data_IF_987032242310
#
_entry.id   IF_987032242310
#
_cell.length_a   1.000
_cell.length_b   1.000
_cell.length_c   1.000
_cell.angle_alpha   90.00
_cell.angle_beta   90.00
_cell.angle_gamma   90.00
#
_symmetry.space_group_name_H-M   'P 1'
#
loop_
_entity.id
_entity.type
_entity.pdbx_description
1 polymer ?
#
# COMPACT_ATOMS: atom_id res chain seq x y z
N UNK A 1 11.85 10.01 15.91
CA UNK A 1 11.05 9.88 14.76
C UNK A 1 11.78 9.85 13.40
N UNK A 2 11.59 8.77 12.68
CA UNK A 2 12.15 9.07 11.33
C UNK A 2 11.17 9.64 10.71
N UNK A 3 11.66 11.11 9.88
CA UNK A 3 11.02 12.15 8.95
C UNK A 3 10.67 11.93 7.68
N UNK A 4 9.50 12.42 7.74
CA UNK A 4 8.92 11.26 6.25
C UNK A 4 8.47 13.11 5.55
N UNK A 5 8.48 12.73 4.44
CA UNK A 5 8.32 13.67 3.31
C UNK A 5 6.92 13.42 2.08
N UNK A 6 6.65 14.07 1.40
CA UNK A 6 5.56 13.82 0.53
C UNK A 6 6.16 13.58 -1.33
N UNK A 7 6.21 12.49 -1.82
CA UNK A 7 7.17 13.00 -3.14
C UNK A 7 5.55 13.79 -4.13
N UNK A 8 6.67 14.25 -5.58
CA UNK A 8 5.88 14.29 -6.30
C UNK A 8 4.60 13.38 -6.89
N UNK A 9 4.60 12.50 -6.44
CA UNK A 9 3.43 11.42 -7.04
C UNK A 9 2.38 11.52 -5.81
N UNK A 10 2.71 12.27 -4.96
CA UNK A 10 1.75 12.23 -3.48
C UNK A 10 1.86 11.15 -2.43
N UNK A 11 2.91 9.85 -2.47
CA UNK A 11 3.26 9.07 -1.63
C UNK A 11 3.99 10.24 -0.29
N UNK A 12 3.83 9.41 0.72
CA UNK A 12 4.84 9.37 2.06
C UNK A 12 6.40 8.71 2.10
N UNK A 13 7.04 9.16 2.11
CA UNK A 13 8.60 8.49 2.34
C UNK A 13 9.55 9.04 3.18
N UNK A 14 10.36 8.17 3.64
CA UNK A 14 11.35 8.48 4.65
C UNK A 14 12.04 9.20 4.11
N UNK A 15 12.82 10.05 4.67
CA UNK A 15 13.90 10.55 4.03
C UNK A 15 14.99 10.44 3.98
N UNK A 16 15.46 9.69 4.92
CA UNK A 16 16.69 8.74 5.10
C UNK A 16 16.67 8.09 4.39
N UNK A 17 15.60 7.35 3.51
CA UNK A 17 16.00 6.01 2.60
C UNK A 17 15.53 6.51 1.36
N UNK A 18 14.52 7.13 1.22
CA UNK A 18 13.67 7.41 0.44
C UNK A 18 12.51 6.11 0.12
N UNK A 19 12.13 5.12 1.05
CA UNK A 19 11.46 4.13 0.77
C UNK A 19 10.27 4.68 1.19
N UNK A 20 9.44 3.91 0.82
CA UNK A 20 8.01 3.98 0.73
C UNK A 20 7.26 3.48 2.26
N UNK A 21 6.49 4.63 2.59
CA UNK A 21 6.02 4.65 4.11
C UNK A 21 5.22 3.36 4.21
N UNK A 22 3.49 3.80 3.32
CA UNK A 22 3.31 2.30 2.67
C UNK A 22 4.09 0.83 2.77
N UNK A 23 5.07 0.61 1.98
CA UNK A 23 5.53 -0.51 2.09
C UNK A 23 6.32 -0.83 3.28
N UNK A 24 6.94 -0.58 4.01
CA UNK A 24 7.35 -0.31 5.51
C UNK A 24 5.92 -1.11 6.45
N UNK A 25 5.05 -0.28 6.28
CA UNK A 25 3.45 -0.27 7.10
C UNK A 25 2.92 -1.86 6.93
N UNK A 26 3.12 -2.22 5.63
CA UNK A 26 2.49 -3.47 5.07
C UNK A 26 3.47 -4.67 5.37
N UNK A 27 4.87 -4.13 5.49
CA UNK A 27 5.43 -5.28 5.87
C UNK A 27 5.63 -5.84 7.46
N UNK A 28 5.57 -4.47 7.81
CA UNK A 28 5.41 -4.56 9.55
C UNK A 28 3.61 -5.96 9.86
N UNK A 29 2.91 -5.28 9.13
CA UNK A 29 1.58 -6.00 9.22
C UNK A 29 1.32 -6.98 8.41
N UNK A 30 2.03 -7.80 8.06
CA UNK A 30 2.12 -9.05 7.48
C UNK A 30 3.87 -9.99 8.39
N UNK A 31 4.48 -9.33 9.49
CA UNK A 31 5.42 -9.64 9.90
C UNK A 31 6.58 -10.51 9.00
N UNK A 32 6.87 -9.38 7.79
CA UNK A 32 8.36 -10.20 6.92
C UNK A 32 8.28 -9.11 5.71
N UNK A 33 9.59 -9.17 5.64
CA UNK A 33 9.97 -8.11 4.31
C UNK A 33 8.88 -8.39 3.11
N UNK A 34 8.54 -7.58 2.64
CA UNK A 34 7.49 -7.45 1.02
C UNK A 34 8.97 -7.68 -0.03
N UNK A 35 8.53 -8.83 -0.71
CA UNK A 35 9.34 -9.15 -1.85
C UNK A 35 9.06 -8.37 -3.05
N UNK A 36 10.15 -8.02 -3.98
CA UNK A 36 10.25 -6.92 -4.48
C UNK A 36 8.97 -6.50 -5.89
N UNK A 37 8.51 -8.37 -6.22
CA UNK A 37 7.25 -8.19 -6.97
C UNK A 37 6.14 -7.87 -6.63
N UNK A 38 5.69 -7.94 -5.00
CA UNK A 38 5.01 -8.06 -4.18
C UNK A 38 4.82 -6.06 -4.26
N UNK A 39 2.94 -6.00 -4.58
CA UNK A 39 2.40 -4.41 -4.89
C UNK A 39 1.85 -4.04 -3.50
N UNK A 40 1.65 -2.66 -3.24
CA UNK A 40 1.19 -2.54 -1.93
C UNK A 40 0.10 -1.56 -2.44
N UNK A 41 -1.42 -1.75 -1.73
CA UNK A 41 -2.69 -1.25 -2.66
C UNK A 41 -3.05 -0.12 -1.36
N UNK A 42 -3.64 0.62 -1.24
CA UNK A 42 -3.93 1.37 -0.43
C UNK A 42 -5.84 1.92 -1.06
N UNK A 43 -6.01 1.13 0.46
CA UNK A 43 -7.75 1.06 -0.44
C UNK A 43 -8.78 2.57 -0.18
N UNK A 44 -9.50 2.96 0.81
CA UNK A 44 -10.22 4.07 0.99
C UNK A 44 -9.73 5.30 1.07
N UNK A 45 -8.66 5.21 2.94
CA UNK A 45 -7.97 6.11 3.14
C UNK A 45 -6.98 7.17 2.49
N UNK A 46 -6.71 7.11 0.75
CA UNK A 46 -6.01 7.54 0.33
C UNK A 46 -4.43 7.24 0.16
N UNK A 47 -3.55 8.08 -0.71
CA UNK A 47 -2.43 7.94 -0.34
C UNK A 47 -1.61 8.08 0.75
N UNK A 48 -1.89 8.78 1.67
CA UNK A 48 -1.45 9.51 2.81
C UNK A 48 -1.75 8.38 4.26
N UNK A 49 -2.81 7.56 3.91
CA UNK A 49 -3.29 6.92 5.09
C UNK A 49 -2.34 5.69 4.88
N UNK A 50 -1.63 5.27 5.88
CA UNK A 50 -0.36 4.32 5.64
C UNK A 50 -0.81 3.10 6.90
N UNK A 51 -2.08 3.78 7.51
CA UNK A 51 -2.36 2.79 8.62
C UNK A 51 -2.86 1.00 8.08
N UNK A 52 -1.92 0.12 8.85
CA UNK A 52 -2.03 -1.37 8.32
C UNK A 52 -3.62 -1.79 7.30
N UNK A 53 -4.38 -1.35 8.37
CA UNK A 53 -5.68 -1.55 8.30
C UNK A 53 -6.11 -1.09 6.04
N UNK A 54 -5.75 0.27 5.72
CA UNK A 54 -5.53 0.64 4.87
C UNK A 54 -4.88 0.04 3.76
N UNK A 55 -3.90 -0.73 3.67
CA UNK A 55 -2.81 -1.26 3.35
C UNK A 55 -3.36 -3.11 2.67
N UNK A 56 -3.41 -3.54 1.65
CA UNK A 56 -3.46 -4.41 0.85
C UNK A 56 -1.83 -4.66 0.30
N UNK A 57 -1.41 -6.01 0.36
CA UNK A 57 -0.57 -6.43 -0.29
C UNK A 57 -0.94 -7.55 -1.38
N UNK A 58 -0.55 -7.41 -2.61
CA UNK A 58 -0.48 -8.09 -4.17
C UNK A 58 0.32 -8.95 -4.06
N UNK A 59 0.56 -10.19 -4.56
CA UNK A 59 1.82 -10.83 -5.41
C UNK A 59 2.68 -10.50 -6.06
N UNK A 60 1.75 -9.34 -6.95
CA UNK A 60 2.40 -9.10 -8.49
C UNK A 60 0.98 -8.03 -8.75
N UNK A 61 1.80 -7.02 -9.74
CA UNK A 61 0.66 -6.30 -9.98
C UNK A 61 -0.17 -6.90 -11.31
N UNK A 62 0.09 -8.04 -11.77
CA UNK A 62 -1.15 -8.40 -12.26
C UNK A 62 -2.29 -8.76 -11.66
N UNK A 63 -1.86 -9.74 -10.22
CA UNK A 63 -2.86 -9.72 -9.41
C UNK A 63 -3.79 -8.47 -8.88
N UNK A 64 -2.74 -7.71 -8.70
CA UNK A 64 -3.20 -6.31 -8.46
C UNK A 64 -4.20 -5.80 -9.23
N UNK A 65 -4.42 -5.68 -10.54
CA UNK A 65 -4.85 -5.14 -11.95
C UNK A 65 -6.18 -6.10 -12.14
N UNK A 66 -5.90 -7.73 -11.75
CA UNK A 66 -6.95 -8.75 -11.94
C UNK A 66 -8.18 -8.33 -10.98
N UNK A 67 -7.83 -8.15 -9.52
CA UNK A 67 -8.76 -7.73 -8.40
C UNK A 67 -9.52 -6.19 -8.44
N UNK A 68 -8.70 -5.41 -9.39
CA UNK A 68 -9.13 -4.09 -9.78
C UNK A 68 -9.92 -3.98 -10.85
N UNK A 69 -9.44 -4.65 -11.73
CA UNK A 69 -10.62 -4.98 -13.25
C UNK A 69 -12.02 -5.84 -12.91
N UNK A 70 -11.81 -6.71 -11.74
CA UNK A 70 -12.72 -7.73 -11.28
C UNK A 70 -13.71 -7.18 -10.21
N UNK A 71 -14.33 -5.60 -10.32
CA UNK A 71 -15.39 -4.94 -9.63
C UNK A 71 -15.52 -5.30 -8.12
N UNK A 72 -14.63 -5.73 -7.35
CA UNK A 72 -14.43 -5.68 -6.28
C UNK A 72 -14.23 -4.71 -4.85
N UNK A 73 -14.38 -3.81 -5.33
CA UNK A 73 -14.37 -2.02 -4.62
C UNK A 73 -16.00 -2.47 -4.26
N UNK A 74 -17.09 -2.94 -5.01
CA UNK A 74 -17.99 -2.96 -4.79
C UNK A 74 -18.71 -4.23 -4.15
N UNK A 75 -18.14 -5.69 -3.54
CA UNK A 75 -18.61 -6.56 -2.99
C UNK A 75 -18.02 -6.68 -1.47
N UNK A 76 -17.29 -5.83 -1.14
CA UNK A 76 -17.01 -6.17 0.07
C UNK A 76 -17.48 -4.61 1.07
N UNK A 77 -18.08 -4.06 0.29
CA UNK A 77 -19.14 -3.19 0.94
C UNK A 77 -20.86 -2.37 0.55
N UNK A 78 -20.95 -3.69 -0.16
CA UNK A 78 -22.52 -3.90 -0.52
C UNK A 78 -23.31 -3.86 0.22
N UNK A 79 -23.97 -3.52 0.75
CA UNK A 79 -24.73 -3.67 2.32
C UNK A 79 -25.83 -2.40 1.47
#
# INVERSE_FOLDING_TARGET
>A
MAETYIDSNGYRRFTNSGKLVSRWAAAKKIGRPLRSQEVVHHGFGGKLDNRPDNLWVFKNNQEHLRKKHRSLFSRIFGR
#
